data_IF_135773276593
#
_entry.id   IF_135773276593
#
_cell.length_a   1.000
_cell.length_b   1.000
_cell.length_c   1.000
_cell.angle_alpha   90.00
_cell.angle_beta   90.00
_cell.angle_gamma   90.00
#
_symmetry.space_group_name_H-M   'P 1'
#
loop_
_entity.id
_entity.type
_entity.pdbx_description
1 polymer ?
#
# COMPACT_ATOMS: atom_id res chain seq x y z
N UNK A 1 21.44 11.68 29.20
CA UNK A 1 21.91 10.84 28.30
C UNK A 1 21.09 9.39 28.30
N UNK A 2 19.69 8.93 28.29
CA UNK A 2 18.83 8.31 28.53
C UNK A 2 17.51 8.03 27.84
N UNK A 3 17.39 8.33 26.57
CA UNK A 3 15.91 8.21 26.30
C UNK A 3 15.82 7.23 25.02
N UNK A 4 17.02 6.39 24.76
CA UNK A 4 16.81 5.93 23.44
C UNK A 4 16.18 4.04 23.88
N UNK A 5 16.33 3.82 24.94
CA UNK A 5 15.27 2.37 25.16
C UNK A 5 14.02 2.39 25.19
N UNK A 6 13.29 3.79 25.22
CA UNK A 6 11.74 2.87 25.57
C UNK A 6 11.00 3.35 24.11
N UNK A 7 11.96 3.76 22.86
CA UNK A 7 11.13 3.87 21.92
C UNK A 7 11.19 2.50 20.73
N UNK A 8 11.90 1.81 21.37
CA UNK A 8 12.38 0.58 20.60
C UNK A 8 10.94 -0.63 21.27
N UNK A 9 10.96 -0.48 22.36
CA UNK A 9 10.02 -1.59 23.22
C UNK A 9 8.65 -0.83 22.80
N UNK A 10 8.29 0.39 22.52
CA UNK A 10 6.70 0.29 21.85
C UNK A 10 6.59 -0.08 20.40
N UNK A 11 7.76 0.31 19.21
CA UNK A 11 7.38 -0.37 18.32
C UNK A 11 8.05 -1.57 18.35
N UNK A 12 8.64 -2.78 19.14
CA UNK A 12 8.56 -3.89 19.27
C UNK A 12 6.93 -4.59 19.72
N UNK A 13 6.24 -3.37 20.77
CA UNK A 13 5.34 -4.24 21.15
C UNK A 13 3.98 -3.64 20.02
N UNK A 14 4.27 -2.42 19.00
CA UNK A 14 3.12 -2.48 17.97
C UNK A 14 3.64 -3.09 17.14
N UNK A 15 4.34 -3.86 16.48
CA UNK A 15 4.96 -4.97 15.52
C UNK A 15 4.51 -6.32 16.48
N UNK A 16 4.45 -6.71 17.89
CA UNK A 16 3.96 -7.89 17.82
C UNK A 16 2.15 -7.88 17.72
N UNK A 17 1.66 -6.75 18.35
CA UNK A 17 0.54 -6.19 18.23
C UNK A 17 -0.51 -5.89 16.70
N UNK A 18 0.27 -6.17 15.67
CA UNK A 18 -0.16 -6.10 14.52
C UNK A 18 0.03 -8.02 14.10
N UNK A 19 1.16 -8.53 14.40
CA UNK A 19 1.41 -10.19 13.80
C UNK A 19 0.84 -10.91 14.68
N UNK A 20 -0.03 -10.90 16.14
CA UNK A 20 -1.25 -11.57 16.23
C UNK A 20 -2.48 -10.94 16.11
N UNK A 21 -3.44 -11.63 15.17
CA UNK A 21 -4.73 -11.33 15.21
C UNK A 21 -5.56 -12.16 16.06
N UNK A 22 -5.69 -11.73 17.12
CA UNK A 22 -6.90 -11.67 17.88
C UNK A 22 -6.98 -11.35 19.70
N UNK A 23 -6.06 -10.71 20.20
CA UNK A 23 -5.88 -10.62 21.27
C UNK A 23 -5.82 -9.14 22.02
N UNK A 24 -5.91 -8.00 21.33
CA UNK A 24 -5.55 -6.46 21.82
C UNK A 24 -6.88 -5.95 21.47
N UNK A 25 -7.76 -5.64 22.45
CA UNK A 25 -8.85 -4.85 22.79
C UNK A 25 -8.31 -3.27 22.69
N UNK A 26 -8.67 -2.78 21.67
CA UNK A 26 -8.17 -1.00 21.21
C UNK A 26 -7.92 -0.18 22.65
N UNK A 27 -8.96 -0.29 23.92
CA UNK A 27 -8.40 0.56 24.54
C UNK A 27 -7.11 0.35 24.64
N UNK A 28 -6.27 0.28 24.94
CA UNK A 28 -4.51 0.34 25.67
C UNK A 28 -3.73 1.42 24.80
N UNK A 29 -4.47 1.19 23.41
CA UNK A 29 -3.40 1.96 22.13
C UNK A 29 -3.82 3.64 22.31
N UNK A 30 -5.24 3.92 22.58
CA UNK A 30 -5.48 5.20 22.82
C UNK A 30 -5.04 6.23 23.65
N UNK A 31 -4.87 5.02 24.89
CA UNK A 31 -4.05 6.30 26.11
C UNK A 31 -2.72 6.22 25.82
N UNK A 32 -2.16 5.49 25.13
CA UNK A 32 -0.80 5.40 24.85
C UNK A 32 -0.37 6.74 23.61
N UNK A 33 -1.03 6.63 22.57
CA UNK A 33 -0.90 7.67 21.80
C UNK A 33 -1.47 8.93 22.00
N UNK A 34 -2.44 8.82 23.33
CA UNK A 34 -2.94 10.45 23.41
C UNK A 34 -1.39 10.86 24.88
N UNK A 35 -0.52 10.44 25.46
CA UNK A 35 0.60 10.80 26.11
C UNK A 35 1.87 11.11 25.24
N UNK A 36 1.47 10.71 23.87
CA UNK A 36 2.86 11.29 22.88
C UNK A 36 2.33 12.71 22.50
N UNK A 37 3.48 13.46 22.15
CA UNK A 37 3.56 14.57 20.92
C UNK A 37 2.97 14.68 19.89
N UNK A 38 2.52 15.70 19.29
CA UNK A 38 2.09 15.59 17.81
C UNK A 38 3.25 15.15 16.82
N UNK A 39 4.57 15.64 17.53
CA UNK A 39 5.71 14.99 16.65
C UNK A 39 5.87 13.46 16.41
N UNK A 40 5.53 12.80 17.42
CA UNK A 40 5.84 11.73 17.80
C UNK A 40 4.62 10.42 17.36
N UNK A 41 3.59 11.52 17.60
CA UNK A 41 2.17 10.56 16.76
C UNK A 41 2.62 10.66 14.97
N UNK A 42 3.04 11.78 14.62
CA UNK A 42 2.86 11.81 13.43
C UNK A 42 4.07 11.00 12.89
N UNK A 43 5.10 10.73 13.35
CA UNK A 43 6.34 9.80 12.99
C UNK A 43 5.28 8.25 13.21
N UNK A 44 4.73 7.88 14.22
CA UNK A 44 4.38 6.69 14.52
C UNK A 44 2.91 6.64 12.76
N UNK A 45 2.38 7.36 12.98
CA UNK A 45 1.37 6.82 11.54
C UNK A 45 2.52 7.50 10.45
N UNK A 46 3.24 8.06 10.13
CA UNK A 46 4.63 7.91 9.24
C UNK A 46 5.03 5.98 8.95
N UNK A 47 5.43 5.86 9.90
CA UNK A 47 5.96 4.31 10.03
C UNK A 47 5.00 3.26 9.52
N UNK A 48 3.33 3.68 10.19
CA UNK A 48 2.64 2.63 9.67
C UNK A 48 2.36 2.75 8.53
N UNK A 49 2.34 3.79 7.85
CA UNK A 49 1.79 3.79 6.32
C UNK A 49 3.35 3.52 5.38
N UNK A 50 4.40 3.47 6.25
CA UNK A 50 5.83 2.77 5.52
C UNK A 50 5.45 1.45 5.62
N UNK A 51 5.18 0.49 6.91
CA UNK A 51 5.01 -0.62 7.09
C UNK A 51 4.10 -1.28 5.94
N UNK A 52 2.80 -0.39 6.00
CA UNK A 52 1.73 -1.01 5.51
C UNK A 52 2.01 -1.10 4.12
N UNK A 53 3.01 -0.43 3.27
CA UNK A 53 4.00 -0.81 1.87
C UNK A 53 5.12 -1.77 2.04
N UNK A 54 5.83 -1.51 2.88
CA UNK A 54 7.41 -2.52 3.08
C UNK A 54 7.63 -2.65 4.43
N UNK A 55 7.47 -4.20 4.87
CA UNK A 55 7.69 -5.17 4.00
C UNK A 55 5.90 -5.86 3.59
N UNK A 56 5.14 -4.95 4.85
CA UNK A 56 3.76 -5.97 5.30
C UNK A 56 2.77 -6.29 4.07
N UNK A 57 2.80 -5.18 3.03
CA UNK A 57 1.60 -4.98 1.83
C UNK A 57 2.10 -5.34 0.34
N UNK A 58 1.93 -6.90 0.42
CA UNK A 58 2.47 -7.25 -0.55
C UNK A 58 1.31 -7.18 -1.94
N UNK A 59 -0.14 -7.04 -1.41
CA UNK A 59 -0.65 -6.08 -2.67
C UNK A 59 -0.20 -5.18 -2.90
N UNK A 60 0.38 -3.60 -2.85
CA UNK A 60 0.82 -2.52 -3.18
C UNK A 60 2.03 -3.08 -3.52
N UNK A 61 3.18 -4.04 -3.12
CA UNK A 61 4.31 -4.21 -3.79
C UNK A 61 3.90 -4.26 -4.93
N UNK A 62 2.74 -5.42 -5.30
CA UNK A 62 2.98 -6.39 -6.46
C UNK A 62 2.21 -5.25 -7.53
N UNK A 63 1.12 -4.65 -7.24
CA UNK A 63 0.52 -3.44 -7.51
C UNK A 63 1.46 -2.61 -8.19
N UNK A 64 2.55 -1.78 -7.54
CA UNK A 64 3.54 -0.98 -8.15
C UNK A 64 4.55 -1.67 -8.72
N UNK A 65 5.10 -2.91 -8.40
CA UNK A 65 5.92 -3.87 -9.33
C UNK A 65 5.40 -3.60 -11.21
N UNK A 66 3.95 -3.95 -11.09
CA UNK A 66 3.14 -4.35 -12.13
C UNK A 66 3.02 -2.58 -12.97
N UNK A 67 2.57 -1.69 -12.17
CA UNK A 67 2.76 -0.41 -12.72
C UNK A 67 4.49 -0.16 -13.21
N UNK A 68 5.23 -0.42 -12.56
CA UNK A 68 7.12 -0.69 -12.99
C UNK A 68 7.48 -1.16 -14.41
N UNK A 69 6.70 -2.15 -14.23
CA UNK A 69 7.13 -3.28 -15.81
C UNK A 69 6.72 -2.79 -17.24
N UNK A 70 5.40 -2.20 -17.01
CA UNK A 70 5.34 -1.66 -18.85
C UNK A 70 6.19 -0.88 -19.00
N UNK A 71 6.60 0.35 -18.13
CA UNK A 71 7.35 1.69 -18.45
C UNK A 71 8.55 2.13 -17.57
N UNK A 72 9.47 1.48 -17.16
CA UNK A 72 10.45 1.48 -15.78
C UNK A 72 10.96 3.25 -15.94
N UNK A 73 10.06 4.11 -16.42
CA UNK A 73 10.41 5.66 -16.61
C UNK A 73 10.42 6.17 -14.91
N UNK A 74 10.97 6.23 -14.28
CA UNK A 74 11.09 6.70 -12.51
C UNK A 74 9.96 7.89 -12.61
N UNK A 75 9.93 8.88 -13.67
CA UNK A 75 8.90 10.40 -13.25
C UNK A 75 7.12 9.46 -13.68
N UNK A 76 7.52 8.54 -14.77
CA UNK A 76 5.57 8.18 -15.14
C UNK A 76 5.63 7.06 -13.96
N UNK A 77 6.16 6.34 -13.42
CA UNK A 77 5.80 5.30 -12.69
C UNK A 77 5.43 6.37 -11.43
N UNK A 78 6.46 7.04 -10.77
CA UNK A 78 6.07 7.59 -9.47
C UNK A 78 5.14 8.31 -10.02
N UNK A 79 4.29 9.14 -10.82
CA UNK A 79 3.58 9.82 -11.04
C UNK A 79 1.80 8.89 -11.06
N UNK A 80 2.20 7.75 -11.23
CA UNK A 80 1.14 6.77 -11.18
C UNK A 80 0.46 6.16 -9.81
N UNK A 81 2.01 6.11 -9.26
CA UNK A 81 2.01 5.77 -7.51
C UNK A 81 1.68 6.94 -6.71
N UNK A 82 1.60 8.17 -7.05
CA UNK A 82 1.00 9.76 -6.12
C UNK A 82 -0.52 9.75 -6.45
N UNK A 83 -0.70 9.42 -7.73
CA UNK A 83 -2.26 9.55 -8.43
C UNK A 83 -3.05 8.38 -7.15
N UNK A 84 -2.09 7.12 -7.53
CA UNK A 84 -2.97 5.81 -6.60
C UNK A 84 -2.89 6.23 -5.17
N UNK A 85 -1.92 7.08 -4.19
CA UNK A 85 -1.74 7.62 -2.85
C UNK A 85 -2.75 8.46 -2.76
N UNK A 86 -3.43 9.51 -3.56
CA UNK A 86 -4.41 10.27 -3.56
C UNK A 86 -5.49 9.90 -3.36
N UNK A 87 -5.54 9.08 -4.51
CA UNK A 87 -7.01 8.56 -4.47
C UNK A 87 -7.29 7.08 -3.24
N UNK A 88 -6.32 6.69 -2.89
CA UNK A 88 -6.43 6.03 -1.57
C UNK A 88 -6.85 6.63 -0.12
N UNK A 89 -6.16 7.95 -0.69
CA UNK A 89 -6.11 9.23 0.68
C UNK A 89 -7.61 9.21 1.05
N UNK A 90 -7.96 9.79 0.06
CA UNK A 90 -9.31 9.85 -0.20
C UNK A 90 -10.17 8.84 0.59
N UNK A 91 -10.19 7.57 -0.27
CA UNK A 91 -11.50 6.49 0.43
C UNK A 91 -11.27 6.14 1.85
N UNK A 92 -9.69 6.03 2.52
CA UNK A 92 -9.24 5.66 3.55
C UNK A 92 -10.33 6.79 4.24
N UNK A 93 -9.70 8.38 3.76
CA UNK A 93 -10.52 9.15 5.26
C UNK A 93 -12.10 9.44 5.16
N UNK A 94 -12.54 8.84 3.73
CA UNK A 94 -14.17 8.88 3.86
C UNK A 94 -14.60 7.71 4.66
N UNK A 95 -13.85 6.78 4.64
CA UNK A 95 -14.27 5.48 5.16
C UNK A 95 -13.87 5.58 6.97
N UNK A 96 -12.63 5.76 7.63
CA UNK A 96 -12.73 6.42 8.93
C UNK A 96 -13.26 7.01 9.49
N UNK A 97 -14.14 8.13 8.47
CA UNK A 97 -15.13 8.86 9.36
C UNK A 97 -16.55 8.27 8.95
N UNK A 98 -16.74 7.21 8.42
CA UNK A 98 -17.41 6.42 8.76
C UNK A 98 -18.65 6.73 7.25
N UNK A 99 -18.13 7.97 6.28
CA UNK A 99 -18.69 8.49 5.40
C UNK A 99 -19.02 7.24 4.19
N UNK A 100 -18.36 6.70 4.27
CA UNK A 100 -18.46 5.16 3.32
C UNK A 100 -18.19 3.76 4.41
N UNK A 101 -19.00 2.78 3.92
CA UNK A 101 -19.09 1.97 5.32
C UNK A 101 -18.44 0.35 4.05
N UNK A 102 -17.35 0.09 3.77
CA UNK A 102 -16.91 -0.56 2.86
C UNK A 102 -17.10 -2.09 3.29
N UNK A 103 -17.88 -2.79 2.15
CA UNK A 103 -18.23 -4.24 2.60
C UNK A 103 -17.07 -5.13 2.10
N UNK A 104 -15.55 -5.69 2.87
CA UNK A 104 -14.77 -5.86 2.77
C UNK A 104 -14.74 -7.02 2.54
N UNK A 105 -15.38 -7.96 2.50
CA UNK A 105 -15.77 -9.52 1.51
C UNK A 105 -15.65 -8.99 -0.10
N UNK A 106 -16.36 -7.74 -0.79
CA UNK A 106 -15.94 -7.54 -1.58
C UNK A 106 -14.89 -6.60 -1.81
N UNK A 107 -14.32 -5.84 -0.98
CA UNK A 107 -13.26 -4.85 -1.47
C UNK A 107 -11.70 -5.51 -1.75
N UNK A 108 -11.84 -6.79 -0.75
CA UNK A 108 -10.42 -7.78 -0.38
C UNK A 108 -10.13 -8.62 -2.10
N UNK A 109 -11.75 -9.24 -2.88
CA UNK A 109 -11.34 -9.77 -4.04
C UNK A 109 -11.08 -8.60 -4.74
N UNK A 110 -11.35 -7.78 -5.13
CA UNK A 110 -11.00 -6.55 -5.95
C UNK A 110 -9.95 -5.45 -6.05
N UNK A 111 -9.61 -5.94 -4.42
CA UNK A 111 -7.65 -5.14 -4.88
C UNK A 111 -7.14 -6.74 -5.64
N UNK A 112 -7.17 -7.57 -4.95
CA UNK A 112 -6.52 -8.66 -5.58
C UNK A 112 -7.02 -8.77 -7.18
N UNK A 113 -7.88 -8.62 -7.71
CA UNK A 113 -8.03 -8.60 -9.12
C UNK A 113 -7.67 -7.33 -9.79
N UNK A 114 -7.74 -6.06 -9.35
CA UNK A 114 -6.76 -4.72 -9.40
C UNK A 114 -5.41 -5.10 -10.16
N UNK A 115 -4.92 -6.20 -9.12
CA UNK A 115 -3.23 -6.45 -9.28
C UNK A 115 -3.13 -7.63 -10.71
N UNK A 116 -3.90 -8.39 -10.52
CA UNK A 116 -4.18 -9.19 -11.87
C UNK A 116 -4.58 -8.33 -12.98
N UNK A 117 -5.09 -7.68 -12.91
CA UNK A 117 -6.12 -6.63 -14.15
C UNK A 117 -4.55 -6.04 -14.66
N UNK A 118 -4.03 -5.06 -13.78
CA UNK A 118 -2.58 -4.56 -14.37
C UNK A 118 -1.58 -5.27 -14.93
N UNK A 119 -1.40 -6.30 -14.26
CA UNK A 119 -0.08 -7.40 -14.41
C UNK A 119 -0.50 -7.91 -16.56
N UNK A 120 -1.94 -8.61 -16.74
CA UNK A 120 -2.47 -8.84 -17.76
C UNK A 120 -2.12 -7.88 -18.94
N UNK A 121 -2.58 -6.18 -18.34
CA UNK A 121 -2.38 -5.24 -19.24
C UNK A 121 -0.79 -5.13 -19.67
N UNK A 122 -0.03 -5.60 -18.96
CA UNK A 122 1.45 -5.61 -19.20
C UNK A 122 1.75 -6.82 -20.28
N UNK A 123 0.74 -7.50 -19.95
CA UNK A 123 1.26 -8.67 -20.94
C UNK A 123 0.82 -8.34 -22.30
N UNK A 124 -0.97 -7.93 -22.71
CA UNK A 124 -1.11 -7.28 -23.70
C UNK A 124 -0.76 -6.66 -24.40
N UNK A 125 -0.40 -5.22 -23.55
CA UNK A 125 0.25 -4.38 -24.72
C UNK A 125 2.04 -3.66 -24.32
N UNK A 126 2.05 -3.06 -24.89
CA UNK A 126 3.60 -2.70 -25.33
C UNK A 126 3.45 -0.81 -24.78
N UNK A 127 2.60 -0.40 -25.01
CA UNK A 127 2.35 1.12 -24.80
C UNK A 127 1.52 1.39 -23.34
N UNK A 128 2.41 3.03 -22.68
CA UNK A 128 1.95 3.06 -21.86
C UNK A 128 0.42 4.34 -22.40
N UNK A 129 -0.48 3.66 -21.91
CA UNK A 129 -1.97 4.39 -22.65
C UNK A 129 -1.87 6.01 -21.51
N UNK A 130 -2.50 6.54 -21.72
CA UNK A 130 -2.67 7.98 -20.76
C UNK A 130 -3.70 8.10 -20.01
N UNK A 131 -4.58 7.11 -20.49
CA UNK A 131 -5.60 6.08 -19.35
C UNK A 131 -5.51 5.79 -18.35
N UNK A 132 -4.42 4.64 -18.55
CA UNK A 132 -3.87 3.80 -17.26
C UNK A 132 -3.65 4.58 -15.74
N UNK A 133 -3.68 6.11 -15.81
CA UNK A 133 -3.20 7.13 -14.88
C UNK A 133 -4.87 7.06 -14.02
N UNK A 134 -5.91 6.79 -15.08
CA UNK A 134 -7.40 7.18 -14.40
C UNK A 134 -7.55 5.29 -13.75
N UNK A 135 -7.43 4.44 -14.59
CA UNK A 135 -7.68 3.44 -14.27
C UNK A 135 -6.73 3.03 -11.95
N UNK A 136 -5.29 3.31 -12.41
CA UNK A 136 -4.52 3.21 -11.47
C UNK A 136 -4.76 4.17 -10.59
N UNK A 137 -5.66 5.22 -10.58
CA UNK A 137 -6.36 6.27 -9.50
C UNK A 137 -7.89 5.41 -9.06
N UNK A 138 -8.63 4.98 -9.96
CA UNK A 138 -9.37 4.18 -9.41
C UNK A 138 -9.65 3.22 -8.64
N UNK A 139 -8.12 1.76 -9.34
CA UNK A 139 -7.75 0.96 -8.36
C UNK A 139 -6.98 1.81 -7.00
N UNK A 140 -6.42 2.80 -6.85
CA UNK A 140 -6.01 3.74 -5.52
C UNK A 140 -7.36 3.81 -4.51
N UNK A 141 -8.95 3.95 -5.53
CA UNK A 141 -9.82 4.83 -4.00
C UNK A 141 -10.10 3.15 -3.61
N UNK A 142 -9.85 2.05 -4.71
CA UNK A 142 -10.72 0.36 -3.96
C UNK A 142 -9.52 0.37 -2.76
N UNK A 143 -8.70 0.16 -3.19
CA UNK A 143 -7.23 -0.15 -1.83
C UNK A 143 -7.70 0.81 -0.78
N UNK A 144 -8.02 2.07 -0.87
CA UNK A 144 -8.15 2.87 0.36
C UNK A 144 -9.11 2.81 1.34
N UNK A 145 -10.18 2.08 0.53
CA UNK A 145 -11.30 1.32 1.60
C UNK A 145 -10.56 -0.04 2.12
N UNK A 146 -10.06 -0.88 1.37
CA UNK A 146 -9.52 -2.10 2.11
C UNK A 146 -8.83 -1.86 3.78
N UNK A 147 -8.05 -1.04 3.82
CA UNK A 147 -7.52 -0.29 4.98
C UNK A 147 -8.02 0.02 6.44
N UNK A 148 -9.21 0.78 5.88
CA UNK A 148 -9.81 1.58 6.97
C UNK A 148 -9.98 0.72 7.93
N UNK A 149 -10.83 -0.71 8.27
CA UNK A 149 -10.89 -1.15 9.58
C UNK A 149 -9.64 -1.30 10.12
N UNK A 150 -8.45 -1.61 9.58
CA UNK A 150 -7.43 -1.96 10.52
C UNK A 150 -6.81 -0.78 11.13
N UNK A 151 -7.06 0.44 10.60
CA UNK A 151 -6.53 1.73 10.68
C UNK A 151 -7.60 2.32 12.31
N UNK A 152 -8.78 1.93 12.03
CA UNK A 152 -9.70 2.31 12.64
C UNK A 152 -9.60 1.29 14.26
N UNK A 153 -9.28 0.35 14.09
CA UNK A 153 -9.11 -0.44 15.38
C UNK A 153 -7.55 -0.03 15.84
N UNK A 154 -6.54 0.14 15.43
CA UNK A 154 -5.44 0.98 15.69
C UNK A 154 -5.68 1.95 16.91
N UNK A 155 -6.95 2.60 16.48
CA UNK A 155 -7.46 3.99 16.94
C UNK A 155 -6.44 5.15 16.33
N UNK A 156 -7.42 6.26 15.70
CA UNK A 156 -6.66 7.38 15.33
C UNK A 156 -7.23 8.85 16.56
N UNK A 157 -6.25 9.14 17.19
CA UNK A 157 -6.48 10.36 18.50
C UNK A 157 -7.46 11.35 17.74
N UNK A 158 -8.44 11.79 18.18
CA UNK A 158 -9.74 12.41 17.27
C UNK A 158 -9.30 13.89 17.17
N UNK A 159 -7.87 14.46 18.32
CA UNK A 159 -7.71 15.61 17.94
C UNK A 159 -6.53 15.82 17.01
N UNK A 160 -5.86 14.98 16.74
CA UNK A 160 -4.47 14.08 15.54
C UNK A 160 -5.56 13.97 14.71
N UNK A 161 -6.44 13.76 14.14
CA UNK A 161 -7.16 12.40 12.87
C UNK A 161 -6.32 13.19 11.70
N UNK A 162 -6.29 14.27 11.43
CA UNK A 162 -6.45 14.98 9.87
C UNK A 162 -4.55 14.87 9.56
N UNK A 163 -3.84 14.84 10.75
CA UNK A 163 -2.29 15.09 10.95
C UNK A 163 -2.23 13.61 10.74
N UNK A 164 -2.56 12.71 11.61
CA UNK A 164 -2.24 11.27 11.49
C UNK A 164 -2.38 10.59 9.98
N UNK A 165 -3.59 10.46 9.51
CA UNK A 165 -3.51 10.57 7.84
C UNK A 165 -3.00 10.83 7.26
N UNK A 166 -2.42 12.09 7.16
CA UNK A 166 -1.95 13.49 6.36
C UNK A 166 -0.29 12.22 6.10
N UNK A 167 -0.33 11.48 7.45
CA UNK A 167 1.72 11.51 7.24
C UNK A 167 1.44 9.87 7.29
N UNK A 168 -0.04 9.28 7.55
CA UNK A 168 0.12 7.51 7.09
C UNK A 168 0.10 7.76 5.65
N UNK A 169 -0.03 8.62 4.81
CA UNK A 169 -0.23 8.77 3.22
C UNK A 169 0.99 8.91 3.11
N UNK A 170 1.51 9.86 3.91
CA UNK A 170 3.11 10.55 3.14
C UNK A 170 3.75 9.06 3.45
N UNK A 171 3.81 8.28 4.14
CA UNK A 171 4.66 6.79 5.15
C UNK A 171 4.00 6.48 3.77
N UNK A 172 3.01 6.03 3.22
CA UNK A 172 2.43 5.13 1.90
C UNK A 172 3.41 4.98 0.65
N UNK A 173 3.20 6.34 0.48
CA UNK A 173 3.96 7.20 -0.67
C UNK A 173 5.30 7.07 -0.37
N UNK A 174 6.02 6.99 0.29
CA UNK A 174 7.33 6.72 0.67
C UNK A 174 7.61 5.09 0.50
N UNK A 175 7.09 4.56 1.01
CA UNK A 175 7.06 2.70 0.77
C UNK A 175 6.71 2.69 -0.76
N UNK A 176 6.00 2.93 -1.52
CA UNK A 176 5.73 2.91 -2.76
C UNK A 176 7.07 3.21 -3.73
N UNK A 177 7.45 4.30 -3.01
CA UNK A 177 9.07 5.00 -3.58
C UNK A 177 9.60 4.41 -3.61
N UNK A 178 10.11 3.57 -2.16
CA UNK A 178 11.48 2.79 -1.92
C UNK A 178 11.60 1.43 -3.11
N UNK A 179 10.30 1.33 -2.90
CA UNK A 179 10.01 -0.11 -3.78
C UNK A 179 10.35 -0.17 -5.78
N UNK A 180 9.91 1.75 -5.54
CA UNK A 180 10.18 1.53 -7.40
C UNK A 180 11.51 1.62 -7.68
N UNK A 181 12.31 2.73 -6.32
CA UNK A 181 14.08 2.60 -6.15
C UNK A 181 14.71 1.78 -6.27
N UNK A 182 14.32 0.20 -5.44
CA UNK A 182 14.59 -0.67 -5.42
C UNK A 182 14.75 -1.67 -6.84
N UNK A 183 13.86 -1.92 -7.27
CA UNK A 183 12.95 -2.11 -8.43
C UNK A 183 13.73 -1.73 -9.76
N UNK A 184 13.86 -0.16 -10.07
CA UNK A 184 14.70 0.51 -11.14
C UNK A 184 15.96 0.33 -10.37
N UNK A 185 16.55 0.18 -9.40
CA UNK A 185 17.85 -0.28 -9.14
C UNK A 185 18.20 -1.59 -9.63
N UNK A 186 17.70 -2.42 -8.67
CA UNK A 186 17.87 -4.08 -9.46
C UNK A 186 17.50 -4.71 -10.90
N UNK A 187 16.68 -3.94 -11.52
CA UNK A 187 16.13 -4.39 -12.24
C UNK A 187 15.79 -2.65 -13.91
N UNK A 188 15.54 -1.71 -13.40
CA UNK A 188 14.91 -0.70 -14.94
C UNK A 188 16.17 -0.32 -15.20
N UNK A 189 17.28 -0.06 -14.55
CA UNK A 189 18.62 0.91 -14.90
C UNK A 189 19.39 -0.18 -15.87
N UNK A 190 19.50 -1.12 -15.69
CA UNK A 190 20.18 -2.63 -16.44
C UNK A 190 19.26 -3.03 -17.44
N UNK A 191 18.36 -3.46 -17.37
CA UNK A 191 17.62 -4.56 -18.58
C UNK A 191 16.48 -3.48 -18.94
N UNK A 192 15.78 -2.10 -19.12
CA UNK A 192 15.24 -1.65 -19.79
C UNK A 192 14.82 -1.29 -21.19
N UNK A 193 16.30 -1.15 -21.51
CA UNK A 193 17.03 -0.76 -22.81
C UNK A 193 17.15 -1.84 -23.52
N UNK A 194 16.93 -3.12 -23.09
CA UNK A 194 17.19 -4.17 -23.79
C UNK A 194 16.46 -4.58 -24.86
N UNK A 195 16.87 -5.39 -26.01
CA UNK A 195 15.22 -5.29 -26.86
C UNK A 195 14.63 -6.54 -26.34
N UNK A 196 15.24 -7.57 -24.97
CA UNK A 196 14.42 -8.93 -24.49
C UNK A 196 13.96 -8.43 -23.49
N UNK A 197 13.93 -7.21 -22.98
CA UNK A 197 13.29 -6.82 -21.63
C UNK A 197 11.94 -7.08 -21.77
N UNK A 198 11.27 -7.11 -22.68
CA UNK A 198 9.86 -7.33 -22.51
C UNK A 198 9.34 -8.97 -22.41
N UNK A 199 10.24 -9.84 -23.18
CA UNK A 199 9.93 -11.12 -23.52
C UNK A 199 10.41 -11.93 -22.52
N UNK A 200 11.77 -11.26 -21.60
CA UNK A 200 12.53 -11.89 -20.82
C UNK A 200 11.92 -11.70 -19.10
N UNK A 201 11.67 -10.82 -19.11
CA UNK A 201 11.17 -10.14 -17.26
C UNK A 201 9.67 -9.15 -17.45
N UNK A 202 9.35 -8.27 -18.59
CA UNK A 202 7.85 -7.84 -18.40
C UNK A 202 6.81 -9.21 -18.52
N UNK A 203 6.70 -10.18 -19.57
CA UNK A 203 5.86 -10.91 -19.87
C UNK A 203 5.50 -12.36 -18.80
N UNK A 204 6.63 -12.70 -18.29
CA UNK A 204 7.03 -14.03 -17.29
C UNK A 204 6.30 -12.99 -15.78
N UNK A 205 7.17 -12.13 -15.64
CA UNK A 205 6.83 -11.80 -14.10
C UNK A 205 5.77 -11.05 -14.05
N UNK A 206 5.00 -10.51 -14.94
CA UNK A 206 3.53 -10.29 -15.12
C UNK A 206 2.70 -11.22 -15.19
N UNK A 207 3.28 -12.53 -15.74
CA UNK A 207 2.10 -13.25 -15.49
C UNK A 207 2.37 -14.47 -14.05
N UNK A 208 3.27 -14.12 -13.46
CA UNK A 208 3.30 -14.70 -12.07
C UNK A 208 2.56 -13.75 -11.38
N UNK A 209 2.65 -12.45 -11.19
CA UNK A 209 1.67 -11.60 -10.64
C UNK A 209 0.40 -12.03 -11.00
N UNK A 210 0.04 -12.35 -12.26
CA UNK A 210 -1.11 -12.22 -12.63
C UNK A 210 -1.84 -13.71 -12.17
N UNK A 211 -1.16 -14.84 -11.81
CA UNK A 211 -1.37 -15.99 -11.30
C UNK A 211 -1.36 -15.52 -9.61
N UNK A 212 -0.65 -15.13 -8.85
CA UNK A 212 -0.75 -14.60 -7.59
C UNK A 212 -2.03 -13.82 -7.62
N UNK A 213 -2.37 -12.71 -8.29
CA UNK A 213 -3.66 -12.35 -8.15
C UNK A 213 -5.01 -12.83 -8.43
N UNK A 214 -4.88 -13.50 -9.18
CA UNK A 214 -6.22 -14.94 -9.53
C UNK A 214 -6.22 -15.59 -8.26
N UNK A 215 -5.25 -16.27 -7.93
CA UNK A 215 -4.95 -17.22 -6.68
C UNK A 215 -5.84 -16.30 -5.42
N UNK A 216 -5.88 -15.40 -4.99
CA UNK A 216 -6.00 -13.91 -3.99
C UNK A 216 -7.30 -13.75 -4.32
N UNK A 217 -7.20 -13.42 -5.79
CA UNK A 217 -8.83 -12.97 -6.06
C UNK A 217 -10.09 -14.29 -5.34
N UNK A 218 -9.78 -15.31 -5.76
CA UNK A 218 -10.17 -16.97 -5.66
C UNK A 218 -10.63 -17.32 -3.83
N UNK A 219 -9.31 -17.13 -3.67
CA UNK A 219 -9.01 -17.16 -1.88
C UNK A 219 -9.88 -16.50 -1.36
N UNK A 220 -10.29 -15.10 -1.72
CA UNK A 220 -10.59 -14.03 -0.47
C UNK A 220 -12.21 -14.25 -1.19
N UNK A 221 -12.45 -14.56 -2.10
CA UNK A 221 -14.47 -14.73 -2.62
C UNK A 221 -14.82 -16.10 -2.15
N UNK A 222 -14.03 -17.36 -1.87
CA UNK A 222 -14.75 -18.10 -1.72
C UNK A 222 -14.38 -18.73 0.30
N UNK A 223 -13.04 -18.42 0.67
CA UNK A 223 -12.55 -19.10 1.82
C UNK A 223 -11.96 -18.10 2.68
N UNK A 224 -12.20 -16.32 2.26
CA UNK A 224 -11.80 -15.91 3.30
C UNK A 224 -13.25 -15.56 4.47
#
# INVERSE_FOLDING_TARGET
MKVTTNHYKAIVLLLLAVALPGILQAHPMDDALSKLSRSEVAGVYFELGFTHILPLGLDHILFVLSIFLLNPKLKSVIWQATAFTVAHSITLGLAMYDVIVPPTHIIEPVIALSIMFVAIENIITDQLKPSRVAVVFLFGLIHGMGFASVLTDLGLPRNQFFSSLIMFNVGVEAGQVAVILITWFLVGKWFSQKPWYRKRIVIPVSALIALIGLYWTIERTFFA
#
